data_IF_512025412600
#
_entry.id   IF_512025412600
#
_cell.length_a   1.000
_cell.length_b   1.000
_cell.length_c   1.000
_cell.angle_alpha   90.00
_cell.angle_beta   90.00
_cell.angle_gamma   90.00
#
_symmetry.space_group_name_H-M   'P 1'
#
loop_
_entity.id
_entity.type
_entity.pdbx_description
1 polymer ?
#
# COMPACT_ATOMS: atom_id res chain seq x y z
N UNK A 1 12.68 7.41 -8.00
CA UNK A 1 12.18 6.50 -6.27
C UNK A 1 13.32 5.25 -6.68
N UNK A 2 14.18 4.58 -7.46
CA UNK A 2 15.07 3.93 -7.62
C UNK A 2 16.32 4.19 -7.57
N UNK A 3 16.81 5.41 -8.13
CA UNK A 3 17.92 5.54 -8.49
C UNK A 3 19.17 5.48 -6.69
N UNK A 4 18.78 6.67 -5.88
CA UNK A 4 19.48 6.44 -4.56
C UNK A 4 19.57 5.43 -3.90
N UNK A 5 18.84 4.07 -4.22
CA UNK A 5 18.99 2.71 -4.04
C UNK A 5 20.25 2.10 -4.79
N UNK A 6 20.06 2.41 -6.05
CA UNK A 6 21.08 1.83 -7.79
C UNK A 6 22.55 2.55 -6.80
N UNK A 7 22.64 3.60 -6.61
CA UNK A 7 24.10 4.15 -6.84
C UNK A 7 24.25 3.94 -5.24
N UNK A 8 23.71 3.98 -3.74
CA UNK A 8 24.08 3.51 -2.68
C UNK A 8 24.54 1.77 -2.88
N UNK A 9 23.94 0.93 -3.34
CA UNK A 9 24.05 -0.86 -3.38
C UNK A 9 23.48 -1.07 -4.81
N UNK A 10 24.24 -1.18 -5.66
CA UNK A 10 24.26 -1.87 -6.82
C UNK A 10 24.34 -2.99 -7.09
N UNK A 11 24.68 -3.52 -6.29
CA UNK A 11 25.05 -5.55 -6.06
C UNK A 11 23.40 -6.16 -6.02
N UNK A 12 23.14 -5.43 -5.12
CA UNK A 12 21.39 -5.89 -4.66
C UNK A 12 20.27 -5.43 -5.64
N UNK A 13 20.53 -3.90 -5.78
CA UNK A 13 19.84 -3.00 -6.81
C UNK A 13 19.17 -3.45 -7.88
N UNK A 14 20.87 -3.52 -8.75
CA UNK A 14 20.42 -3.79 -10.42
C UNK A 14 19.96 -5.43 -10.49
N UNK A 15 20.43 -6.23 -9.82
CA UNK A 15 19.47 -7.52 -10.63
C UNK A 15 18.13 -7.57 -9.98
N UNK A 16 17.70 -7.13 -8.71
CA UNK A 16 16.48 -6.93 -8.55
C UNK A 16 15.90 -5.93 -9.74
N UNK A 17 16.25 -5.08 -10.12
CA UNK A 17 15.37 -4.15 -11.62
C UNK A 17 15.41 -4.97 -12.15
N UNK A 18 16.15 -5.74 -12.61
CA UNK A 18 16.66 -6.58 -14.21
C UNK A 18 15.34 -8.18 -13.76
N UNK A 19 15.58 -8.53 -12.42
CA UNK A 19 14.45 -9.19 -12.22
C UNK A 19 13.09 -8.62 -12.26
N UNK A 20 12.98 -7.42 -12.40
CA UNK A 20 11.48 -7.02 -12.48
C UNK A 20 10.79 -6.63 -13.56
N UNK A 21 11.89 -6.05 -14.56
CA UNK A 21 11.78 -6.05 -15.75
C UNK A 21 11.40 -7.27 -16.82
N UNK A 22 12.56 -8.36 -16.29
CA UNK A 22 12.66 -9.72 -17.30
C UNK A 22 11.07 -9.79 -16.36
N UNK A 23 10.20 -9.93 -15.21
CA UNK A 23 9.63 -10.55 -14.91
C UNK A 23 8.13 -9.71 -15.85
N UNK A 24 8.44 -8.57 -15.89
CA UNK A 24 7.17 -7.60 -16.71
C UNK A 24 6.84 -7.51 -18.10
N UNK A 25 8.04 -7.87 -19.15
CA UNK A 25 8.49 -8.03 -20.36
C UNK A 25 8.79 -6.92 -20.82
N UNK A 26 9.02 -5.55 -20.09
CA UNK A 26 9.30 -4.58 -20.59
C UNK A 26 10.44 -3.66 -19.39
N UNK A 27 11.19 -2.39 -19.71
CA UNK A 27 11.87 -1.92 -18.86
C UNK A 27 11.11 -0.42 -17.84
N UNK A 28 10.31 -1.40 -17.10
CA UNK A 28 9.93 -0.20 -16.16
C UNK A 28 10.75 0.39 -14.99
N UNK A 29 12.04 -0.33 -15.36
CA UNK A 29 12.87 0.30 -13.88
C UNK A 29 13.64 1.59 -14.91
N UNK A 30 13.41 1.59 -15.98
CA UNK A 30 13.56 3.14 -17.22
C UNK A 30 12.80 4.30 -16.56
N UNK A 31 11.80 4.02 -16.67
CA UNK A 31 10.63 4.75 -16.34
C UNK A 31 10.64 5.33 -14.21
N UNK A 32 11.15 4.10 -13.40
CA UNK A 32 11.88 4.77 -12.55
C UNK A 32 12.69 5.45 -12.28
N UNK A 33 13.42 5.17 -12.92
CA UNK A 33 14.58 5.61 -13.06
C UNK A 33 14.54 7.26 -13.40
N UNK A 34 14.12 7.41 -14.83
CA UNK A 34 14.22 8.38 -15.80
C UNK A 34 12.95 9.51 -16.11
N UNK A 35 12.11 8.80 -15.47
CA UNK A 35 10.73 9.50 -15.89
C UNK A 35 10.36 9.64 -17.44
N UNK A 36 9.36 10.09 -17.75
CA UNK A 36 9.02 11.90 -16.91
C UNK A 36 7.69 11.08 -16.00
N UNK A 37 8.22 11.80 -14.84
CA UNK A 37 6.98 11.68 -13.66
C UNK A 37 5.24 12.06 -14.43
N UNK A 38 5.18 11.89 -15.40
CA UNK A 38 3.44 12.16 -16.17
C UNK A 38 3.21 10.61 -16.35
N UNK A 39 4.50 10.24 -16.57
CA UNK A 39 4.33 8.58 -17.00
C UNK A 39 4.24 7.58 -15.83
N UNK A 40 5.24 7.81 -14.93
CA UNK A 40 5.87 7.14 -13.76
C UNK A 40 4.02 7.24 -12.55
N UNK A 41 3.40 8.61 -13.07
CA UNK A 41 2.61 8.99 -12.08
C UNK A 41 1.06 7.63 -12.73
N UNK A 42 1.35 7.42 -14.06
CA UNK A 42 0.21 6.52 -14.33
C UNK A 42 -0.55 5.14 -13.61
N UNK A 43 -1.29 4.56 -13.32
CA UNK A 43 -1.73 4.40 -12.24
C UNK A 43 -1.07 2.83 -12.84
N UNK A 44 -1.06 2.34 -14.28
CA UNK A 44 -0.56 0.78 -14.43
C UNK A 44 1.16 1.09 -13.93
N UNK A 45 1.74 1.82 -14.19
CA UNK A 45 3.13 2.08 -13.78
C UNK A 45 3.55 3.04 -12.41
N UNK A 46 2.88 3.46 -11.55
CA UNK A 46 3.29 3.61 -10.36
C UNK A 46 2.47 2.33 -9.58
N UNK A 47 1.58 1.82 -9.46
CA UNK A 47 1.23 0.65 -8.67
C UNK A 47 2.67 -0.36 -9.02
N UNK A 48 2.85 -0.96 -9.66
CA UNK A 48 3.89 -2.07 -9.82
C UNK A 48 5.24 -1.25 -9.64
N UNK A 49 5.58 -0.34 -9.40
CA UNK A 49 6.60 0.47 -9.16
C UNK A 49 6.81 0.89 -7.79
N UNK A 50 5.87 0.87 -7.26
CA UNK A 50 5.69 1.41 -5.63
C UNK A 50 6.04 -0.16 -5.14
N UNK A 51 5.41 -1.01 -5.49
CA UNK A 51 5.57 -2.65 -4.96
C UNK A 51 6.88 -2.89 -5.07
N UNK A 52 7.34 -2.89 -6.24
CA UNK A 52 8.93 -3.18 -6.41
C UNK A 52 9.79 -2.42 -5.68
N UNK A 53 9.49 -1.07 -5.74
CA UNK A 53 10.65 -0.31 -4.79
C UNK A 53 10.55 -0.86 -3.46
N UNK A 54 9.46 -1.35 -3.03
CA UNK A 54 9.00 -1.50 -1.50
C UNK A 54 9.19 -2.75 -1.23
N UNK A 55 9.67 -3.84 -2.13
CA UNK A 55 10.28 -4.79 -1.97
C UNK A 55 11.87 -5.20 -1.89
N UNK A 56 12.51 -4.21 -3.06
CA UNK A 56 13.86 -4.07 -3.17
C UNK A 56 14.29 -3.39 -2.06
N UNK A 57 13.63 -2.23 -1.12
CA UNK A 57 14.28 -1.48 0.01
C UNK A 57 14.22 -2.59 1.16
N UNK A 58 13.52 -3.96 1.12
CA UNK A 58 13.40 -5.34 2.28
C UNK A 58 14.47 -5.97 2.13
N UNK A 59 14.75 -5.99 0.36
CA UNK A 59 15.73 -7.03 0.07
C UNK A 59 17.18 -6.70 0.14
N UNK A 60 17.20 -5.02 0.32
CA UNK A 60 18.91 -4.43 0.77
C UNK A 60 18.89 -4.80 2.10
N UNK A 61 17.46 -4.47 3.22
CA UNK A 61 17.82 -5.09 4.68
C UNK A 61 18.07 -6.42 4.80
N UNK A 62 17.55 -7.23 4.24
CA UNK A 62 18.01 -8.66 4.32
C UNK A 62 19.52 -8.80 3.84
N UNK A 63 19.69 -8.34 2.59
CA UNK A 63 21.12 -8.98 2.15
C UNK A 63 22.47 -8.31 2.60
N UNK A 64 22.16 -7.06 3.05
CA UNK A 64 23.40 -5.61 3.27
C UNK A 64 23.46 -5.50 4.45
N UNK A 65 22.12 -5.83 5.44
CA UNK A 65 22.18 -5.60 6.90
C UNK A 65 22.24 -6.81 7.59
N UNK A 66 21.74 -7.99 7.13
CA UNK A 66 21.61 -9.41 7.63
C UNK A 66 20.15 -8.96 8.52
N UNK A 67 18.93 -7.73 7.78
CA UNK A 67 17.73 -7.98 8.60
C UNK A 67 16.90 -9.03 8.17
N UNK A 68 16.77 -9.69 9.39
CA UNK A 68 16.06 -11.34 9.46
C UNK A 68 14.78 -10.86 9.28
N UNK A 69 13.84 -10.43 8.65
CA UNK A 69 12.17 -9.94 8.41
C UNK A 69 11.70 -11.38 9.38
N UNK A 70 11.85 -12.37 9.45
CA UNK A 70 11.26 -13.40 9.98
C UNK A 70 11.15 -13.23 11.86
N UNK A 71 12.25 -13.07 12.30
CA UNK A 71 12.57 -13.14 13.77
C UNK A 71 12.32 -11.35 13.94
N UNK A 72 12.04 -10.83 13.22
CA UNK A 72 12.10 -9.37 13.49
C UNK A 72 10.83 -8.69 13.27
N UNK A 73 10.14 -9.09 12.70
CA UNK A 73 8.74 -8.41 12.21
C UNK A 73 7.81 -9.34 12.85
N UNK A 74 6.61 -8.81 13.48
CA UNK A 74 5.29 -9.34 13.98
C UNK A 74 3.88 -9.75 13.26
N UNK A 75 4.05 -8.74 12.19
CA UNK A 75 2.86 -8.53 11.70
C UNK A 75 3.29 -7.76 10.03
N UNK A 76 2.54 -7.91 9.28
CA UNK A 76 2.45 -7.00 8.30
C UNK A 76 1.00 -6.72 7.46
N UNK A 77 1.50 -5.60 6.79
CA UNK A 77 0.34 -4.46 6.63
C UNK A 77 0.46 -3.68 5.53
N UNK A 78 -0.40 -3.02 4.95
CA UNK A 78 -0.01 -1.94 3.47
C UNK A 78 -1.43 -1.46 3.04
N UNK A 79 -1.30 -0.60 2.59
CA UNK A 79 -2.56 0.71 2.39
C UNK A 79 -3.09 -0.07 0.40
N UNK A 80 -3.97 -0.42 0.31
CA UNK A 80 -4.06 -0.69 -0.76
C UNK A 80 -3.18 -1.50 -1.54
N UNK A 81 -2.81 -1.06 -2.85
CA UNK A 81 -1.45 -1.64 -2.93
C UNK A 81 -0.23 -2.18 -2.18
N UNK A 82 0.08 -1.45 -1.11
CA UNK A 82 0.67 -1.80 -0.07
C UNK A 82 0.20 -3.66 0.63
N UNK A 83 -0.69 -3.97 0.44
CA UNK A 83 -1.60 -5.02 0.90
C UNK A 83 -0.55 -6.23 -0.04
N UNK A 84 -0.21 -5.97 -1.60
CA UNK A 84 0.86 -6.53 -2.04
C UNK A 84 1.95 -7.07 -1.27
N UNK A 85 2.56 -5.90 -1.40
CA UNK A 85 3.78 -5.91 -0.89
C UNK A 85 4.18 -6.44 0.43
N UNK A 86 2.89 -6.35 1.81
CA UNK A 86 2.74 -7.10 2.79
C UNK A 86 3.13 -8.13 2.48
N UNK A 87 2.07 -8.84 1.71
CA UNK A 87 1.98 -10.32 0.84
C UNK A 87 3.06 -10.79 0.49
N UNK A 88 4.09 -10.47 0.12
CA UNK A 88 4.95 -10.92 -0.74
C UNK A 88 6.18 -10.60 0.64
N UNK A 89 6.46 -9.75 1.35
CA UNK A 89 6.79 -9.43 2.82
C UNK A 89 6.52 -10.60 3.44
N UNK A 90 5.70 -11.08 3.73
CA UNK A 90 4.81 -11.73 4.98
C UNK A 90 5.18 -13.51 4.53
N UNK A 91 5.91 -13.29 2.98
CA UNK A 91 5.78 -14.93 2.46
C UNK A 91 4.88 -15.41 1.94
N UNK A 92 3.51 -15.07 1.43
CA UNK A 92 2.43 -15.62 0.94
C UNK A 92 2.46 -15.15 -0.26
N UNK A 93 2.93 -14.36 -0.81
CA UNK A 93 3.16 -14.59 -2.56
C UNK A 93 4.39 -14.38 -3.04
N UNK A 94 5.07 -15.34 -3.79
CA UNK A 94 6.92 -14.66 -4.60
C UNK A 94 6.04 -13.54 -5.50
N UNK A 95 7.43 -12.54 -5.18
CA UNK A 95 7.44 -11.55 -5.46
C UNK A 95 6.60 -11.50 -7.39
N UNK A 96 7.71 -12.18 -8.17
CA UNK A 96 7.37 -12.36 -9.60
C UNK A 96 5.74 -12.50 -9.64
N UNK A 97 5.06 -13.01 -9.32
CA UNK A 97 3.40 -13.70 -9.33
C UNK A 97 2.77 -12.12 -9.03
N UNK A 98 2.97 -11.58 -7.09
CA UNK A 98 2.30 -10.20 -6.81
C UNK A 98 2.75 -9.11 -7.92
N UNK A 99 3.52 -9.20 -8.11
CA UNK A 99 4.29 -8.07 -9.48
C UNK A 99 3.29 -8.13 -10.92
N UNK A 100 2.99 -9.12 -11.35
CA UNK A 100 2.74 -9.38 -12.57
C UNK A 100 0.85 -9.24 -12.38
N UNK A 101 0.37 -9.43 -11.08
CA UNK A 101 -0.98 -9.45 -10.43
C UNK A 101 -1.42 -7.72 -11.05
N UNK A 102 0.00 -7.20 -9.42
CA UNK A 102 -0.20 -5.88 -8.98
C UNK A 102 -0.62 -5.13 -10.89
N UNK A 103 0.27 -5.35 -11.80
CA UNK A 103 0.68 -4.43 -12.84
C UNK A 103 -0.91 -4.64 -13.89
N UNK A 104 -1.16 -5.74 -14.21
CA UNK A 104 -2.47 -6.16 -14.70
C UNK A 104 -3.44 -5.45 -13.83
N UNK A 105 -3.91 -5.66 -12.85
CA UNK A 105 -5.08 -5.08 -11.83
C UNK A 105 -4.70 -3.14 -11.98
N UNK A 106 -3.79 -2.76 -12.35
CA UNK A 106 -2.99 -1.25 -12.62
C UNK A 106 -3.80 -1.04 -14.01
N UNK A 107 -3.80 -1.84 -14.83
CA UNK A 107 -4.01 -1.48 -16.13
C UNK A 107 -5.38 -1.82 -16.13
N UNK A 108 -6.19 -3.12 -15.76
CA UNK A 108 -7.63 -2.89 -15.85
C UNK A 108 -8.34 -1.67 -14.87
N UNK A 109 -7.91 -1.39 -13.93
CA UNK A 109 -8.46 0.27 -13.39
C UNK A 109 -8.51 0.94 -13.66
N UNK A 110 -6.97 1.38 -14.24
CA UNK A 110 -7.05 2.78 -15.41
C UNK A 110 -8.00 2.39 -16.68
N UNK A 111 -8.17 1.28 -17.07
CA UNK A 111 -9.24 1.01 -18.03
C UNK A 111 -10.73 1.11 -18.12
N UNK A 112 -11.20 0.53 -16.65
CA UNK A 112 -12.39 0.85 -16.37
C UNK A 112 -13.10 2.22 -15.92
N UNK A 113 -11.74 3.00 -15.50
CA UNK A 113 -11.30 4.12 -15.36
C UNK A 113 -12.07 4.89 -16.89
N UNK A 114 -11.38 5.02 -17.64
CA UNK A 114 -11.33 5.46 -19.39
C UNK A 114 -13.18 5.05 -20.30
N UNK A 115 -13.39 3.75 -19.86
CA UNK A 115 -14.30 2.97 -20.19
C UNK A 115 -15.81 3.83 -19.54
N UNK A 116 -15.84 3.94 -18.29
CA UNK A 116 -16.68 4.84 -17.63
C UNK A 116 -17.05 6.20 -17.72
N UNK A 117 -15.45 7.14 -18.55
CA UNK A 117 -15.85 8.25 -18.28
C UNK A 117 -16.10 8.72 -19.99
N UNK A 118 -15.97 7.60 -20.62
CA UNK A 118 -16.53 7.62 -21.96
C UNK A 118 -17.91 7.41 -22.05
N UNK A 119 -18.71 6.67 -21.48
CA UNK A 119 -19.95 6.24 -21.18
C UNK A 119 -20.68 7.12 -20.59
N UNK A 120 -20.39 7.80 -19.45
CA UNK A 120 -21.14 8.69 -18.78
C UNK A 120 -21.12 10.00 -19.40
N UNK A 121 -20.02 10.36 -20.44
CA UNK A 121 -19.34 11.82 -19.89
C UNK A 121 -18.77 12.58 -18.76
N UNK A 122 -19.10 11.95 -17.83
CA UNK A 122 -18.34 12.58 -16.50
C UNK A 122 -16.10 12.40 -16.18
N UNK A 123 -16.57 13.21 -15.49
CA UNK A 123 -14.92 13.41 -14.95
C UNK A 123 -14.75 12.39 -13.77
N UNK A 124 -14.24 11.43 -13.28
CA UNK A 124 -14.05 10.64 -11.93
C UNK A 124 -12.57 10.96 -11.38
N UNK A 125 -12.75 10.07 -10.33
CA UNK A 125 -11.92 10.73 -9.73
C UNK A 125 -11.89 10.29 -7.64
N UNK A 126 -10.87 10.92 -7.31
CA UNK A 126 -11.04 10.62 -5.34
C UNK A 126 -11.10 12.24 -4.91
N UNK A 127 -11.90 12.51 -3.76
CA UNK A 127 -12.11 13.59 -2.73
C UNK A 127 -11.78 12.89 -1.13
N UNK A 128 -10.54 13.57 -0.73
CA UNK A 128 -10.56 13.16 1.15
C UNK A 128 -11.69 14.37 1.57
N UNK A 129 -12.79 12.92 2.10
CA UNK A 129 -14.54 13.64 2.94
C UNK A 129 -15.11 12.58 3.63
N UNK A 130 -16.17 13.08 4.59
CA UNK A 130 -16.60 11.97 5.16
C UNK A 130 -18.28 11.61 4.32
N UNK A 131 -18.71 10.50 3.48
CA UNK A 131 -19.40 9.86 3.75
C UNK A 131 -18.73 8.82 2.22
N UNK A 132 -19.43 7.76 1.27
CA UNK A 132 -19.15 6.91 1.13
C UNK A 132 -17.87 6.49 0.61
N UNK A 133 -17.63 5.23 1.22
CA UNK A 133 -16.03 5.31 1.75
C UNK A 133 -14.84 4.58 1.07
N UNK A 134 -13.96 4.93 0.31
CA UNK A 134 -12.88 4.66 -0.30
C UNK A 134 -12.28 4.03 0.49
N UNK A 135 -11.89 5.20 1.05
CA UNK A 135 -10.51 4.67 2.35
C UNK A 135 -11.28 5.05 3.88
N UNK A 136 -11.10 4.57 4.72
CA UNK A 136 -11.28 4.86 6.52
C UNK A 136 -9.45 5.43 6.98
N UNK A 137 -9.02 6.15 6.70
CA UNK A 137 -7.62 6.60 6.81
C UNK A 137 -7.25 6.96 8.38
N UNK A 138 -8.26 7.07 8.99
CA UNK A 138 -8.10 8.07 10.52
C UNK A 138 -9.64 8.16 10.35
N UNK A 139 -9.47 8.53 12.26
CA UNK A 139 -11.10 8.58 12.82
C UNK A 139 -11.57 10.11 12.30
N UNK A 140 -10.93 11.04 11.58
CA UNK A 140 -11.49 12.71 11.06
C UNK A 140 -10.81 12.56 9.54
N UNK A 141 -10.31 11.75 8.91
CA UNK A 141 -10.18 11.13 7.31
C UNK A 141 -10.09 10.54 7.03
N UNK A 142 -11.26 10.58 5.71
CA UNK A 142 -11.39 9.18 4.70
C UNK A 142 -11.86 9.71 3.34
N UNK A 143 -11.42 8.56 2.33
CA UNK A 143 -11.95 8.97 0.93
C UNK A 143 -12.89 8.54 -0.06
N UNK A 144 -13.35 9.55 -0.15
CA UNK A 144 -14.71 9.61 -1.44
C UNK A 144 -13.96 9.02 -3.01
N UNK A 145 -14.48 8.68 -3.54
CA UNK A 145 -14.65 8.08 -5.27
C UNK A 145 -15.14 7.52 -6.49
N UNK A 146 -15.50 8.55 -7.20
CA UNK A 146 -16.31 8.45 -7.62
C UNK A 146 -16.83 9.69 -8.58
N UNK A 147 -17.77 9.86 -9.52
CA UNK A 147 -18.09 11.02 -10.06
C UNK A 147 -17.31 12.25 -9.46
N UNK A 148 -16.83 13.44 -10.07
CA UNK A 148 -16.15 14.61 -9.06
C UNK A 148 -17.76 15.48 -9.11
N UNK A 149 -18.37 15.59 -9.80
CA UNK A 149 -19.80 15.95 -9.86
C UNK A 149 -20.29 15.88 -9.17
N UNK A 150 -20.94 14.16 -8.72
CA UNK A 150 -22.18 14.19 -7.42
C UNK A 150 -20.85 14.43 -6.32
N UNK A 151 -19.58 14.18 -6.23
CA UNK A 151 -18.82 14.54 -5.08
C UNK A 151 -19.17 16.13 -4.62
N UNK A 152 -19.27 16.89 -5.72
CA UNK A 152 -18.99 18.05 -5.40
C UNK A 152 -20.65 18.77 -4.93
N UNK A 153 -21.39 17.90 -5.50
CA UNK A 153 -23.03 18.13 -5.28
C UNK A 153 -23.38 17.47 -3.81
N UNK A 154 -22.74 16.72 -3.54
CA UNK A 154 -22.93 16.29 -1.64
C UNK A 154 -22.26 16.78 -1.59
N UNK A 155 -20.95 17.80 -1.31
CA UNK A 155 -20.45 18.87 -0.70
C UNK A 155 -20.76 19.83 0.07
N UNK A 156 -22.07 20.26 -1.54
CA UNK A 156 -22.65 21.47 -1.04
C UNK A 156 -24.09 20.85 -0.37
N UNK A 157 -24.51 19.81 -0.49
CA UNK A 157 -25.79 19.77 0.24
C UNK A 157 -25.09 19.17 2.06
N UNK A 158 -23.86 19.22 1.91
CA UNK A 158 -23.61 19.00 3.44
C UNK A 158 -23.09 19.97 3.94
N UNK A 159 -22.63 21.17 3.15
CA UNK A 159 -23.04 22.83 3.66
C UNK A 159 -23.90 23.32 4.29
N UNK A 160 -24.96 23.16 3.42
CA UNK A 160 -26.06 23.69 3.00
C UNK A 160 -27.05 22.87 4.14
N UNK A 161 -27.82 21.51 4.59
CA UNK A 161 -27.94 20.84 5.31
C UNK A 161 -27.63 20.46 6.26
N UNK A 162 -26.54 19.90 6.76
CA UNK A 162 -25.55 19.41 7.73
C UNK A 162 -25.01 20.59 8.50
N UNK A 163 -24.98 21.75 8.73
CA UNK A 163 -24.51 22.73 9.38
C UNK A 163 -22.82 22.33 9.37
N UNK A 164 -22.51 21.43 8.49
CA UNK A 164 -20.86 21.16 8.70
C UNK A 164 -19.98 21.74 7.80
N UNK A 165 -18.88 22.13 7.44
CA UNK A 165 -17.90 22.37 6.51
C UNK A 165 -17.18 21.60 6.35
N UNK A 166 -17.24 20.42 6.21
CA UNK A 166 -16.08 19.65 5.58
C UNK A 166 -14.82 19.80 4.75
N UNK A 167 -13.63 20.12 5.22
CA UNK A 167 -12.40 20.63 4.33
C UNK A 167 -12.06 19.23 3.27
N UNK A 168 -12.83 19.39 2.00
CA UNK A 168 -12.80 18.58 1.06
C UNK A 168 -11.06 18.72 0.01
N UNK A 169 -10.09 17.39 -0.33
CA UNK A 169 -9.52 18.46 -0.79
C UNK A 169 -9.61 17.58 -2.43
N UNK A 170 -9.92 17.12 -3.25
CA UNK A 170 -9.54 16.72 -4.59
C UNK A 170 -7.96 15.78 -4.87
N UNK A 171 -7.91 14.65 -5.23
CA UNK A 171 -6.75 14.43 -4.97
C UNK A 171 -6.19 14.09 -6.44
N UNK A 172 -4.82 14.01 -6.66
CA UNK A 172 -4.16 13.54 -7.78
C UNK A 172 -4.49 12.35 -9.11
N UNK A 173 -5.29 11.59 -8.11
CA UNK A 173 -5.97 10.21 -9.12
C UNK A 173 -7.03 10.68 -9.82
N UNK A 174 -7.08 10.46 -10.76
CA UNK A 174 -8.22 10.46 -12.29
C UNK A 174 -8.82 9.14 -11.58
N UNK A 175 -8.60 8.22 -11.18
CA UNK A 175 -9.23 6.45 -10.92
C UNK A 175 -10.09 6.63 -9.76
N UNK A 176 -11.53 6.22 -10.18
CA UNK A 176 -12.39 6.18 -8.87
C UNK A 176 -11.87 4.88 -8.10
N UNK A 177 -10.59 4.53 -7.28
CA UNK A 177 -10.55 3.57 -6.82
C UNK A 177 -11.37 2.98 -5.36
N UNK A 178 -11.67 1.98 -5.45
CA UNK A 178 -12.45 1.43 -4.10
C UNK A 178 -13.76 1.36 -4.45
N UNK A 179 -14.50 1.34 -5.68
CA UNK A 179 -15.64 1.81 -6.21
C UNK A 179 -16.06 0.49 -6.54
N UNK A 180 -17.69 0.37 -7.09
CA UNK A 180 -18.32 -0.50 -7.83
C UNK A 180 -17.63 -0.75 -9.28
N UNK A 181 -17.25 0.56 -10.21
CA UNK A 181 -16.76 0.75 -11.31
C UNK A 181 -15.19 0.11 -11.42
N UNK A 182 -14.68 -0.67 -10.79
CA UNK A 182 -13.52 -1.30 -10.28
C UNK A 182 -13.83 -2.78 -10.38
N UNK A 183 -15.03 -3.24 -10.72
CA UNK A 183 -15.46 -4.56 -10.12
C UNK A 183 -14.88 -5.51 -11.72
N UNK A 184 -14.40 -4.98 -12.86
CA UNK A 184 -13.98 -5.54 -13.94
C UNK A 184 -12.07 -6.06 -13.12
N UNK A 185 -11.48 -5.50 -12.67
CA UNK A 185 -10.53 -5.47 -11.63
C UNK A 185 -10.80 -6.23 -10.54
N UNK A 186 -11.45 -6.78 -9.89
CA UNK A 186 -12.09 -7.61 -8.65
C UNK A 186 -12.09 -9.19 -9.26
N UNK A 187 -12.98 -8.73 -10.89
CA UNK A 187 -13.08 -10.08 -11.33
C UNK A 187 -11.65 -10.83 -11.85
N UNK A 188 -11.17 -9.74 -12.00
CA UNK A 188 -9.79 -10.63 -13.09
C UNK A 188 -8.85 -11.14 -11.87
N UNK A 189 -8.74 -10.19 -10.61
CA UNK A 189 -8.05 -10.79 -9.69
C UNK A 189 -8.61 -11.59 -8.62
N UNK A 190 -10.25 -12.23 -8.90
CA UNK A 190 -10.59 -13.67 -8.45
C UNK A 190 -10.62 -14.81 -9.13
N UNK A 191 -10.13 -14.84 -10.81
CA UNK A 191 -9.28 -15.17 -11.38
C UNK A 191 -7.94 -15.81 -11.31
N UNK A 192 -7.64 -14.90 -11.46
CA UNK A 192 -5.82 -15.49 -11.31
C UNK A 192 -5.47 -15.49 -9.74
N UNK A 193 -5.89 -15.34 -8.79
CA UNK A 193 -5.53 -16.03 -7.42
C UNK A 193 -6.09 -17.30 -7.43
N UNK A 194 -6.85 -17.85 -8.36
CA UNK A 194 -7.05 -19.44 -8.25
C UNK A 194 -5.66 -20.29 -8.87
N UNK A 195 -5.18 -19.56 -9.41
CA UNK A 195 -4.07 -20.25 -10.26
C UNK A 195 -2.73 -19.56 -9.86
N UNK A 196 -2.78 -18.95 -8.82
CA UNK A 196 -1.37 -18.26 -8.28
C UNK A 196 -1.43 -19.68 -6.89
N UNK A 197 0.10 -19.48 -6.91
CA UNK A 197 0.94 -20.33 -5.14
C UNK A 197 0.37 -19.06 -4.28
N UNK A 198 -0.37 -19.45 -3.18
CA UNK A 198 -0.52 -18.75 -2.47
C UNK A 198 -0.07 -19.41 -1.01
N UNK A 199 0.85 -19.28 -0.14
CA UNK A 199 1.81 -19.85 1.06
C UNK A 199 0.45 -19.68 2.12
N UNK A 200 -0.23 -20.59 2.60
CA UNK A 200 -1.05 -20.30 4.01
C UNK A 200 -0.18 -21.64 4.98
N UNK A 201 -0.34 -21.67 5.84
CA UNK A 201 -0.19 -20.13 6.68
C UNK A 201 1.51 -19.59 6.41
N UNK A 202 1.58 -17.97 6.42
CA UNK A 202 2.84 -17.75 6.19
C UNK A 202 3.53 -17.50 7.25
N UNK A 203 4.55 -17.00 6.97
CA UNK A 203 5.77 -17.11 7.95
C UNK A 203 4.74 -15.73 9.05
N UNK A 204 4.38 -14.39 8.16
CA UNK A 204 4.20 -13.35 9.08
C UNK A 204 2.58 -13.47 8.83
N UNK A 205 1.92 -12.67 10.17
CA UNK A 205 0.65 -12.35 9.63
C UNK A 205 0.39 -11.42 8.70
N UNK A 206 -0.39 -11.12 7.99
CA UNK A 206 -1.08 -10.22 6.79
C UNK A 206 -2.38 -9.74 7.33
N UNK A 207 -2.39 -8.47 7.62
CA UNK A 207 -3.89 -7.55 7.63
C UNK A 207 -4.13 -7.23 6.66
N UNK A 208 -5.99 -7.49 5.98
CA UNK A 208 -6.68 -7.76 5.40
C UNK A 208 -7.00 -5.80 5.23
N UNK A 209 -7.04 -5.37 4.00
CA UNK A 209 -7.63 -4.02 3.65
C UNK A 209 -8.86 -4.00 4.05
N UNK A 210 -10.10 -5.11 3.69
CA UNK A 210 -11.11 -5.36 3.40
C UNK A 210 -11.88 -6.11 5.37
N UNK A 211 -11.44 -6.56 5.86
CA UNK A 211 -11.56 -7.18 6.95
C UNK A 211 -11.23 -6.31 7.79
N UNK A 212 -9.96 -5.61 7.75
CA UNK A 212 -9.23 -4.87 9.07
C UNK A 212 -8.29 -5.74 9.91
N UNK A 213 -8.35 -7.08 9.60
CA UNK A 213 -7.72 -8.16 10.54
C UNK A 213 -7.10 -9.17 9.66
N UNK A 214 -6.68 -10.26 10.47
CA UNK A 214 -5.74 -11.07 9.73
C UNK A 214 -6.39 -11.67 8.82
N UNK A 215 -5.92 -12.01 7.91
CA UNK A 215 -6.33 -13.92 6.64
C UNK A 215 -6.30 -14.62 7.32
N UNK A 216 -7.53 -15.19 7.72
CA UNK A 216 -8.19 -16.56 8.71
C UNK A 216 -7.99 -18.13 7.45
N UNK A 217 -7.86 -17.99 6.21
CA UNK A 217 -7.33 -19.12 5.42
C UNK A 217 -6.89 -18.51 3.88
N UNK A 218 -6.48 -19.65 3.24
CA UNK A 218 -6.38 -19.33 2.17
C UNK A 218 -7.63 -18.95 1.24
N UNK A 219 -8.32 -19.28 1.36
CA UNK A 219 -9.74 -18.97 0.47
C UNK A 219 -10.15 -17.50 0.89
N UNK A 220 -10.25 -17.07 2.43
CA UNK A 220 -10.53 -15.89 2.98
C UNK A 220 -9.37 -15.00 2.05
N UNK A 221 -8.13 -15.50 1.85
CA UNK A 221 -6.84 -14.34 1.45
C UNK A 221 -7.37 -14.13 0.15
N UNK A 222 -7.69 -15.09 -0.61
CA UNK A 222 -8.34 -14.62 -2.06
C UNK A 222 -9.42 -13.93 -2.11
N UNK A 223 -10.73 -14.26 -1.65
CA UNK A 223 -11.38 -13.58 -1.27
C UNK A 223 -11.31 -12.31 -0.93
N UNK A 224 -10.97 -11.92 0.13
CA UNK A 224 -10.63 -10.25 0.66
C UNK A 224 -9.74 -9.55 -0.76
N UNK A 225 -8.40 -10.26 -0.75
CA UNK A 225 -8.39 -9.48 -2.08
C UNK A 225 -8.35 -9.29 -3.11
N UNK A 226 -9.01 -10.06 -3.78
CA UNK A 226 -10.27 -9.74 -4.78
C UNK A 226 -11.28 -8.54 -4.80
N UNK A 227 -11.63 -8.35 -3.49
CA UNK A 227 -13.08 -7.47 -3.24
C UNK A 227 -12.36 -5.96 -3.30
N UNK A 228 -11.19 -6.01 -2.88
CA UNK A 228 -10.13 -5.27 -2.24
C UNK A 228 -10.25 -4.05 -3.33
N UNK A 229 -10.25 -4.58 -4.43
CA UNK A 229 -10.24 -3.12 -5.31
C UNK A 229 -12.15 -2.50 -6.09
N UNK A 230 -12.89 -3.02 -5.03
CA UNK A 230 -14.20 -1.70 -5.16
C UNK A 230 -14.65 -2.22 -4.14
N UNK A 231 -13.91 -2.50 -2.36
CA UNK A 231 -13.89 -2.25 -1.26
C UNK A 231 -13.58 -1.55 -0.41
N UNK A 232 -14.39 -0.87 0.62
CA UNK A 232 -13.58 0.45 1.19
C UNK A 232 -11.75 -0.71 1.87
N UNK A 233 -10.56 0.73 2.22
CA UNK A 233 -10.17 0.18 2.87
C UNK A 233 -10.09 0.79 4.02
N UNK A 234 -10.24 -0.25 5.15
CA UNK A 234 -10.41 -0.29 6.27
C UNK A 234 -8.89 0.10 6.79
N UNK A 235 -8.47 0.99 6.64
CA UNK A 235 -6.85 1.44 7.33
C UNK A 235 -6.98 2.10 8.24
N UNK A 236 -8.03 2.58 9.16
CA UNK A 236 -7.94 2.93 10.23
C UNK A 236 -8.36 1.84 11.26
N UNK A 237 -9.19 1.29 10.86
CA UNK A 237 -9.46 -0.50 11.53
C UNK A 237 -8.14 -1.22 12.18
N UNK A 238 -7.26 -1.78 10.94
CA UNK A 238 -6.47 -1.92 10.53
C UNK A 238 -5.42 -1.55 12.38
N UNK A 239 -5.06 -0.27 11.55
CA UNK A 239 -4.05 0.21 12.96
C UNK A 239 -4.55 0.46 14.57
N UNK A 240 -5.97 0.50 14.73
CA UNK A 240 -6.26 -0.08 15.78
C UNK A 240 -6.59 -1.12 15.94
N UNK A 241 -6.71 -2.01 15.29
CA UNK A 241 -6.28 -3.71 16.05
C UNK A 241 -5.44 -3.92 16.42
N UNK A 242 -4.26 -3.44 15.50
CA UNK A 242 -2.68 -3.78 15.73
C UNK A 242 -2.22 -3.21 16.74
N UNK A 243 -2.89 -1.76 17.21
CA UNK A 243 -1.71 -0.95 18.61
C UNK A 243 -2.68 -1.13 19.67
N UNK A 244 -4.29 -1.17 19.24
CA UNK A 244 -5.19 -1.41 20.89
C UNK A 244 -5.23 -2.98 21.39
N UNK A 245 -5.52 -3.79 20.46
CA UNK A 245 -5.83 -4.95 20.41
C UNK A 245 -4.64 -6.27 20.56
N UNK A 246 -3.60 -5.84 19.90
CA UNK A 246 -2.06 -6.88 19.64
C UNK A 246 -1.39 -5.92 20.34
N UNK A 247 -1.65 -4.82 20.92
CA UNK A 247 -0.36 -3.96 21.53
C UNK A 247 1.15 -3.51 20.77
N UNK A 248 0.62 -3.60 19.49
CA UNK A 248 2.24 -2.96 18.22
C UNK A 248 2.27 -1.69 18.29
N UNK A 249 3.69 -1.35 19.52
CA UNK A 249 4.03 -0.06 19.52
C UNK A 249 5.29 0.51 18.57
N UNK A 250 5.36 -0.45 17.58
CA UNK A 250 6.88 -0.14 16.68
C UNK A 250 6.55 -0.29 15.01
N UNK A 251 6.63 0.59 14.37
CA UNK A 251 5.97 0.59 12.82
C UNK A 251 7.32 1.20 12.14
N UNK A 252 7.68 0.54 11.08
CA UNK A 252 8.56 0.77 9.92
C UNK A 252 7.73 0.61 8.52
N UNK A 253 7.32 1.90 7.85
CA UNK A 253 6.80 2.25 6.67
C UNK A 253 8.25 2.14 5.70
N UNK A 254 8.16 1.15 4.77
CA UNK A 254 9.17 0.55 3.71
C UNK A 254 8.45 0.72 2.03
N UNK A 255 9.25 1.97 1.64
CA UNK A 255 8.71 2.06 0.45
C UNK A 255 8.76 3.55 0.16
N UNK A 256 8.35 4.26 -1.28
CA UNK A 256 8.49 5.42 -1.36
C UNK A 256 7.59 6.45 -0.77
N UNK A 257 7.83 7.25 -0.48
CA UNK A 257 7.53 8.41 0.50
C UNK A 257 7.11 7.85 1.37
N UNK A 258 6.25 8.88 2.09
CA UNK A 258 6.27 8.96 3.87
C UNK A 258 4.07 9.01 4.46
N UNK A 259 3.82 8.83 2.96
CA UNK A 259 2.39 8.57 3.49
C UNK A 259 1.64 7.57 4.71
N UNK A 260 2.41 6.01 4.53
CA UNK A 260 2.34 5.45 5.21
C UNK A 260 2.55 5.12 6.92
N UNK A 261 3.82 6.02 6.52
CA UNK A 261 4.28 6.33 8.18
C UNK A 261 3.20 7.56 8.84
N UNK A 262 2.86 8.77 8.10
CA UNK A 262 2.40 9.29 8.45
C UNK A 262 0.79 9.03 8.72
N UNK A 263 0.13 8.06 7.78
CA UNK A 263 -1.04 7.34 8.17
C UNK A 263 -1.04 6.80 9.51
N UNK A 264 -0.19 5.78 9.91
CA UNK A 264 0.00 5.53 11.00
C UNK A 264 0.06 6.34 12.21
N UNK A 265 1.26 7.66 12.16
CA UNK A 265 1.74 8.31 13.13
C UNK A 265 0.36 8.73 13.80
N UNK A 266 -0.21 9.56 12.82
CA UNK A 266 -1.63 10.22 13.03
C UNK A 266 -2.47 9.55 14.02
N UNK A 267 -2.35 7.79 13.79
CA UNK A 267 -3.58 6.88 14.65
C UNK A 267 -2.97 6.43 16.16
N UNK A 268 -1.25 6.15 15.75
CA UNK A 268 -0.79 5.82 17.18
C UNK A 268 -0.29 6.54 18.19
N UNK A 269 -0.44 8.15 17.67
CA UNK A 269 0.06 9.05 18.39
C UNK A 269 1.73 9.42 17.95
N UNK A 270 1.91 10.07 19.60
CA UNK A 270 3.49 9.67 19.90
C UNK A 270 3.72 8.29 21.11
N UNK A 271 4.20 7.39 20.44
CA UNK A 271 4.71 6.50 20.94
C UNK A 271 6.23 6.89 21.80
N UNK A 272 5.93 6.72 23.32
CA UNK A 272 6.65 6.91 24.46
C UNK A 272 7.24 5.95 25.03
N UNK A 273 8.05 5.07 23.95
CA UNK A 273 9.27 4.21 24.24
C UNK A 273 10.57 4.21 23.58
N UNK A 274 11.60 3.80 24.32
CA UNK A 274 13.05 4.01 23.87
C UNK A 274 13.26 3.45 22.70
N UNK A 275 13.80 4.24 21.89
CA UNK A 275 14.13 3.76 20.24
C UNK A 275 12.97 4.54 19.32
N UNK A 276 11.89 5.00 19.83
CA UNK A 276 11.10 5.84 19.08
C UNK A 276 10.05 4.68 18.66
N UNK A 277 9.01 5.18 17.70
CA UNK A 277 7.66 4.22 17.27
C UNK A 277 7.21 4.20 16.27
N UNK A 278 7.63 5.39 15.00
CA UNK A 278 7.11 4.80 13.81
C UNK A 278 8.12 5.59 13.05
N UNK A 279 8.62 5.14 12.16
CA UNK A 279 9.58 5.33 10.92
C UNK A 279 9.26 5.18 9.49
N UNK A 280 10.20 5.85 8.67
CA UNK A 280 9.51 5.47 7.12
C UNK A 280 11.30 5.42 6.70
N UNK A 281 11.34 4.36 5.81
CA UNK A 281 12.70 4.39 5.20
C UNK A 281 12.55 4.22 3.57
N UNK A 282 12.59 5.21 3.13
CA UNK A 282 12.40 5.81 1.93
C UNK A 282 13.43 6.17 1.05
N UNK A 283 14.70 6.62 1.87
CA UNK A 283 15.87 6.71 1.44
C UNK A 283 16.92 5.85 2.07
N UNK A 284 18.23 5.90 1.00
CA UNK A 284 19.15 5.04 1.76
C UNK A 284 19.82 5.81 3.28
N UNK A 285 19.98 7.42 3.03
CA UNK A 285 20.20 8.21 4.43
C UNK A 285 19.02 7.95 5.96
N UNK A 286 18.35 7.22 5.43
CA UNK A 286 17.47 6.61 6.74
C UNK A 286 17.70 5.47 7.54
N UNK A 287 18.60 4.55 6.56
CA UNK A 287 19.03 3.31 7.03
C UNK A 287 19.48 2.82 8.21
N UNK A 288 21.04 3.81 8.26
CA UNK A 288 21.31 3.80 9.63
C UNK A 288 20.22 4.20 11.11
N UNK A 289 19.75 5.41 10.83
CA UNK A 289 18.63 5.84 12.34
C UNK A 289 18.01 4.55 12.60
N UNK A 290 17.10 4.15 11.43
CA UNK A 290 16.19 3.07 11.31
C UNK A 290 16.69 2.01 12.65
N UNK A 291 17.81 1.45 11.36
CA UNK A 291 18.51 0.31 11.99
C UNK A 291 19.05 0.41 13.75
N UNK A 292 19.70 1.38 13.85
CA UNK A 292 20.06 2.21 15.55
C UNK A 292 18.80 1.98 16.07
N UNK A 293 18.04 2.56 15.43
CA UNK A 293 16.47 2.79 16.55
C UNK A 293 16.19 1.09 16.54
N UNK A 294 16.07 0.09 15.50
CA UNK A 294 16.14 -1.14 15.90
C UNK A 294 16.36 -2.16 16.97
N UNK A 295 17.83 -1.59 16.82
CA UNK A 295 18.69 -2.31 17.42
C UNK A 295 18.49 -2.04 18.88
N UNK A 296 18.84 -0.44 19.61
CA UNK A 296 17.76 -0.34 20.57
C UNK A 296 16.64 -0.98 21.30
N UNK A 297 15.94 -1.59 20.57
CA UNK A 297 14.84 -1.92 20.98
C UNK A 297 14.84 -3.34 21.91
N UNK A 298 16.13 -4.30 20.88
CA UNK A 298 16.61 -5.56 21.10
C UNK A 298 16.91 -5.63 22.86
N UNK A 299 17.48 -4.73 23.23
CA UNK A 299 18.37 -4.83 24.48
C UNK A 299 17.51 -4.61 25.45
N UNK A 300 16.32 -3.88 25.20
CA UNK A 300 15.49 -3.31 26.40
C UNK A 300 14.45 -4.31 26.76
N UNK A 301 14.48 -5.43 25.62
CA UNK A 301 13.54 -6.59 25.69
C UNK A 301 14.28 -7.34 26.82
N UNK A 302 15.56 -7.70 26.62
CA UNK A 302 16.41 -8.44 27.46
C UNK A 302 16.68 -8.31 28.79
N UNK A 303 16.52 -6.94 29.08
CA UNK A 303 16.62 -6.40 30.28
C UNK A 303 15.40 -6.55 31.29
N UNK A 304 14.37 -6.69 30.81
CA UNK A 304 13.14 -6.52 32.14
C UNK A 304 12.31 -8.13 32.07
#
# INVERSE_FOLDING_TARGET
MANSWVDNFPGTARPFLDEMDDTLGFNLSRTIANGPNCELNKTENSQPAIMATSILILRILEKEFGFDTKSRVNVTLGHSLGEFSALVAGGYLKFRDALRLVRRRAEIMAECTRQASKQSGEDYGMVALIFMIANINSKNQIVLSGSIHRITTLLIQLRQFGGHDPRAVRLKSESPFHNPIMAPAAGYMRHELEHIDIEFPSQLPCISNVSGLPFESRDDLKNLLSRQCVETVKWWDSIRYLDQDRGVKRWIGIGPGKVGRNLVGKEVGKINTKGGGVWALSDPRELENVLMALQNTEIDVLTQ
#
